data_IF_419738258320
#
_entry.id   IF_419738258320
#
_cell.length_a   1.000
_cell.length_b   1.000
_cell.length_c   1.000
_cell.angle_alpha   90.00
_cell.angle_beta   90.00
_cell.angle_gamma   90.00
#
_symmetry.space_group_name_H-M   'P 1'
#
loop_
_entity.id
_entity.type
_entity.pdbx_description
1 polymer ?
#
# COMPACT_ATOMS: atom_id res chain seq x y z
N UNK A 1 25.13 7.07 21.39
CA UNK A 1 24.29 6.38 21.13
C UNK A 1 23.35 6.58 20.05
N UNK A 2 23.87 5.22 19.08
CA UNK A 2 23.78 4.76 17.95
C UNK A 2 23.47 3.28 17.44
N UNK A 3 22.22 3.39 17.18
CA UNK A 3 21.40 1.46 16.53
C UNK A 3 20.02 1.69 16.88
N UNK A 4 19.29 2.64 16.69
CA UNK A 4 17.84 2.90 16.01
C UNK A 4 18.00 2.70 14.40
N UNK A 5 18.05 1.68 14.28
CA UNK A 5 18.11 1.42 12.38
C UNK A 5 16.24 2.16 12.32
N UNK A 6 16.31 3.05 11.37
CA UNK A 6 14.90 3.86 10.87
C UNK A 6 13.70 2.29 10.72
N UNK A 7 12.83 2.78 12.15
CA UNK A 7 11.90 1.35 12.21
C UNK A 7 11.38 1.02 10.90
N UNK A 8 11.11 2.78 9.97
CA UNK A 8 10.48 2.98 8.26
C UNK A 8 10.36 1.85 7.19
N UNK A 9 11.88 1.49 6.71
CA UNK A 9 11.93 0.04 6.06
C UNK A 9 11.14 -1.11 6.49
N UNK A 10 11.13 -1.27 7.99
CA UNK A 10 10.66 -2.84 8.74
C UNK A 10 9.28 -2.19 8.36
N UNK A 11 8.82 -1.76 8.80
CA UNK A 11 7.21 -1.71 9.03
C UNK A 11 7.07 -1.60 6.97
N UNK A 12 7.34 -0.81 6.56
CA UNK A 12 7.13 -1.07 5.03
C UNK A 12 7.07 -2.91 4.53
N UNK A 13 8.71 -3.11 4.69
CA UNK A 13 8.73 -4.66 4.34
C UNK A 13 7.52 -5.31 5.14
N UNK A 14 7.10 -5.35 6.57
CA UNK A 14 5.93 -6.13 6.86
C UNK A 14 4.96 -5.61 6.44
N UNK A 15 4.41 -4.37 6.00
CA UNK A 15 3.35 -4.16 5.42
C UNK A 15 3.13 -4.83 3.60
N UNK A 16 4.10 -5.33 2.96
CA UNK A 16 4.43 -5.90 1.80
C UNK A 16 4.26 -7.54 1.93
N UNK A 17 5.29 -7.74 2.89
CA UNK A 17 5.01 -9.12 3.43
C UNK A 17 3.33 -9.61 4.06
N UNK A 18 3.01 -9.23 4.40
CA UNK A 18 1.68 -9.56 5.41
C UNK A 18 0.21 -9.34 4.40
N UNK A 19 0.40 -8.39 2.99
CA UNK A 19 -0.59 -7.94 2.45
C UNK A 19 -0.44 -9.31 1.07
N UNK A 20 0.97 -9.75 0.88
CA UNK A 20 0.74 -10.68 -0.02
C UNK A 20 0.48 -12.11 0.54
N UNK A 21 0.77 -12.27 2.10
CA UNK A 21 0.69 -13.88 3.01
C UNK A 21 -0.96 -13.41 3.26
N UNK A 22 -1.94 -12.88 3.31
CA UNK A 22 -3.38 -12.55 4.35
C UNK A 22 -4.31 -11.89 3.46
N UNK A 23 -4.40 -12.32 1.56
CA UNK A 23 -5.40 -11.86 0.53
C UNK A 23 -6.58 -12.43 1.17
N UNK A 24 -6.93 -13.38 2.01
CA UNK A 24 -8.14 -13.90 2.57
C UNK A 24 -8.80 -12.89 4.07
N UNK A 25 -7.51 -12.09 4.30
CA UNK A 25 -7.80 -12.07 5.76
C UNK A 25 -7.81 -10.32 5.51
N UNK A 26 -9.50 -10.41 5.34
CA UNK A 26 -9.85 -8.88 5.08
C UNK A 26 -9.78 -7.53 6.70
N UNK A 27 -9.51 -7.81 7.75
CA UNK A 27 -9.36 -7.25 8.74
C UNK A 27 -7.78 -6.89 8.77
N UNK A 28 -7.22 -7.87 8.90
CA UNK A 28 -5.42 -7.66 8.68
C UNK A 28 -5.31 -6.82 7.25
N UNK A 29 -5.68 -6.54 6.29
CA UNK A 29 -5.32 -6.11 4.93
C UNK A 29 -6.11 -4.42 5.73
N UNK A 30 -7.41 -4.37 6.01
CA UNK A 30 -7.82 -2.84 6.66
C UNK A 30 -6.52 -2.65 7.70
N UNK A 31 -6.22 -3.36 8.53
CA UNK A 31 -5.09 -3.57 9.51
C UNK A 31 -4.26 -2.59 9.20
N UNK A 32 -3.57 -3.37 7.84
CA UNK A 32 -2.36 -3.11 7.15
C UNK A 32 -2.65 -1.44 6.31
N UNK A 33 -3.67 -1.19 5.47
CA UNK A 33 -4.21 0.06 4.96
C UNK A 33 -4.12 1.48 5.88
N UNK A 34 -4.08 1.22 7.19
CA UNK A 34 -4.44 2.07 8.21
C UNK A 34 -3.22 2.43 8.71
N UNK A 35 -1.96 1.16 8.80
CA UNK A 35 -1.09 1.45 8.84
C UNK A 35 -0.29 2.18 8.23
N UNK A 36 -0.07 1.90 6.68
CA UNK A 36 0.93 2.59 5.66
C UNK A 36 -0.12 4.27 5.59
N UNK A 37 -1.24 4.42 5.92
CA UNK A 37 -1.84 6.02 6.13
C UNK A 37 -1.53 7.00 7.35
N UNK A 38 -0.84 6.47 8.27
CA UNK A 38 -0.49 6.58 9.78
C UNK A 38 0.60 7.01 9.42
N UNK A 39 1.48 6.00 8.14
CA UNK A 39 3.05 6.53 8.05
C UNK A 39 3.03 7.54 6.95
N UNK A 40 2.13 7.53 6.18
CA UNK A 40 2.37 8.46 4.87
C UNK A 40 1.60 9.68 5.34
N UNK A 41 0.71 9.84 6.49
CA UNK A 41 1.21 11.46 7.43
C UNK A 41 1.81 11.45 8.36
N UNK A 42 2.61 10.60 8.84
CA UNK A 42 3.61 11.22 9.67
C UNK A 42 4.90 11.67 9.07
N UNK A 43 5.25 12.99 9.49
CA UNK A 43 6.48 13.61 8.75
C UNK A 43 8.13 13.18 9.13
N UNK A 44 8.09 12.16 9.80
CA UNK A 44 9.46 11.72 10.18
C UNK A 44 9.66 10.22 9.51
N UNK A 45 8.66 9.66 8.27
CA UNK A 45 8.62 8.37 7.98
C UNK A 45 9.07 9.01 6.14
N UNK A 46 10.27 8.67 5.93
CA UNK A 46 10.63 8.78 4.30
C UNK A 46 10.21 7.35 3.84
N UNK A 47 9.33 7.51 2.96
CA UNK A 47 9.05 6.29 2.06
C UNK A 47 9.47 6.09 1.23
N UNK A 48 9.67 6.65 0.08
CA UNK A 48 10.92 7.00 -0.71
C UNK A 48 11.61 5.97 -1.33
N UNK A 49 12.39 5.18 -0.82
CA UNK A 49 13.40 3.97 -0.88
C UNK A 49 12.51 2.81 -1.19
N UNK A 50 11.53 2.71 -0.42
CA UNK A 50 9.94 1.38 -0.52
C UNK A 50 8.72 1.88 -1.37
N UNK A 51 8.82 2.84 -2.19
CA UNK A 51 7.95 3.21 -3.58
C UNK A 51 7.62 2.03 -4.00
N UNK A 52 8.88 1.42 -4.40
CA UNK A 52 8.78 0.45 -5.63
C UNK A 52 7.89 -1.22 -4.90
N UNK A 53 7.95 -0.82 -3.58
CA UNK A 53 7.59 -2.35 -3.21
C UNK A 53 5.93 -1.86 -2.71
N UNK A 54 6.06 -0.62 -2.16
CA UNK A 54 4.51 -0.25 -1.57
C UNK A 54 3.30 -0.50 -2.58
N UNK A 55 3.68 0.27 -4.05
CA UNK A 55 2.90 0.51 -4.78
C UNK A 55 2.62 -0.63 -5.30
N UNK A 56 2.95 -1.95 -5.37
CA UNK A 56 2.39 -3.56 -5.89
C UNK A 56 1.69 -3.94 -5.31
N UNK A 57 1.85 -3.47 -3.73
CA UNK A 57 1.15 -4.40 -2.25
C UNK A 57 -0.41 -3.76 -2.02
N UNK A 58 -0.45 -2.12 -2.69
CA UNK A 58 -1.33 -1.00 -2.56
C UNK A 58 -2.32 -1.05 -3.22
N UNK A 59 -2.06 -1.44 -4.74
CA UNK A 59 -2.73 -2.08 -5.62
C UNK A 59 -3.23 -3.29 -5.76
N UNK A 60 -2.63 -3.84 -5.27
CA UNK A 60 -3.20 -5.32 -5.29
C UNK A 60 -4.29 -4.98 -4.02
N UNK A 61 -4.37 -4.71 -3.10
CA UNK A 61 -5.36 -4.31 -2.37
C UNK A 61 -6.67 -3.34 -3.01
N UNK A 62 -6.49 -2.71 -4.34
CA UNK A 62 -7.42 -1.94 -5.19
C UNK A 62 -7.83 -3.14 -6.00
N UNK A 63 -7.40 -3.45 -6.81
CA UNK A 63 -6.88 -4.92 -8.18
C UNK A 63 -7.68 -5.78 -7.57
N UNK A 64 -7.19 -7.02 -6.34
CA UNK A 64 -6.69 -8.06 -6.08
C UNK A 64 -8.23 -8.91 -6.49
N UNK A 65 -8.72 -10.35 -6.94
CA UNK A 65 -9.51 -10.75 -7.21
C UNK A 65 -10.40 -11.48 -5.95
N UNK A 66 -9.33 -11.76 -5.41
CA UNK A 66 -9.70 -12.23 -4.18
C UNK A 66 -9.42 -11.67 -2.48
N UNK A 67 -9.72 -10.58 -1.87
CA UNK A 67 -9.06 -10.06 -0.78
C UNK A 67 -9.59 -10.23 0.11
N UNK A 68 -11.10 -11.16 0.17
CA UNK A 68 -12.01 -11.50 1.24
C UNK A 68 -12.00 -13.05 1.87
N UNK A 69 -12.40 -14.14 2.55
CA UNK A 69 -12.86 -15.28 2.91
C UNK A 69 -14.13 -15.89 1.58
N UNK A 70 -15.27 -14.19 2.32
CA UNK A 70 -16.44 -14.81 1.78
C UNK A 70 -16.77 -13.33 0.98
N UNK A 71 -17.18 -13.59 -0.37
CA UNK A 71 -18.22 -11.90 -1.00
C UNK A 71 -18.90 -11.03 -0.49
N UNK A 72 -19.34 -11.61 0.50
CA UNK A 72 -20.69 -11.05 1.58
C UNK A 72 -19.60 -9.89 2.83
N UNK A 73 -18.56 -10.10 2.66
CA UNK A 73 -17.64 -9.40 3.48
C UNK A 73 -17.64 -7.98 2.90
N UNK A 74 -17.38 -6.99 3.46
CA UNK A 74 -17.38 -5.33 3.24
C UNK A 74 -15.91 -4.85 2.38
N UNK A 75 -15.60 -5.64 1.82
CA UNK A 75 -14.47 -5.51 0.50
C UNK A 75 -13.70 -4.44 -0.24
N UNK A 76 -15.29 -3.70 -0.21
CA UNK A 76 -15.36 -2.15 -1.46
C UNK A 76 -14.59 -1.14 -0.39
N UNK A 77 -15.04 -0.97 1.21
CA UNK A 77 -14.47 -0.32 1.74
C UNK A 77 -12.94 -0.78 2.02
N UNK A 78 -12.29 -1.79 1.61
CA UNK A 78 -10.90 -1.94 1.58
C UNK A 78 -10.40 -1.59 0.03
N UNK A 79 -11.29 -1.60 -0.90
CA UNK A 79 -10.44 -1.14 -2.15
C UNK A 79 -10.45 0.42 -1.71
N UNK A 80 -11.60 0.88 -1.91
CA UNK A 80 -11.93 2.24 -1.73
C UNK A 80 -10.54 3.38 -0.56
N UNK A 81 -10.43 2.53 0.43
CA UNK A 81 -8.90 2.90 1.01
C UNK A 81 -8.04 2.93 0.39
N UNK A 82 -7.63 1.46 0.26
CA UNK A 82 -6.41 1.59 -0.99
C UNK A 82 -6.07 2.32 -2.22
N UNK A 83 -7.09 2.55 -2.94
CA UNK A 83 -7.21 3.79 -4.00
C UNK A 83 -6.76 4.77 -3.37
N UNK A 84 -7.47 5.13 -2.79
CA UNK A 84 -7.43 6.79 -1.71
C UNK A 84 -5.67 6.97 -1.46
N UNK A 85 -5.12 5.76 -0.80
CA UNK A 85 -3.94 5.72 -0.45
C UNK A 85 -2.52 5.85 -1.96
N UNK A 86 -3.21 4.96 -2.73
CA UNK A 86 -2.13 5.08 -4.09
C UNK A 86 -2.48 6.63 -4.58
N UNK A 87 -3.33 7.19 -4.21
CA UNK A 87 -4.00 8.54 -4.90
C UNK A 87 -2.87 9.46 -4.14
N UNK A 88 -3.05 9.56 -2.53
CA UNK A 88 -1.74 10.44 -2.04
C UNK A 88 -0.38 9.82 -2.40
N UNK A 89 0.19 8.37 -2.59
CA UNK A 89 1.49 8.30 -3.15
C UNK A 89 1.72 8.49 -4.52
N UNK A 90 1.01 8.89 -5.19
CA UNK A 90 1.08 9.41 -6.96
C UNK A 90 1.19 10.77 -6.46
N UNK A 91 0.46 11.44 -6.02
CA UNK A 91 0.38 12.82 -5.51
C UNK A 91 1.99 13.56 -4.99
N UNK A 92 2.33 12.87 -4.37
CA UNK A 92 3.51 13.00 -3.28
C UNK A 92 5.08 12.73 -3.90
N UNK A 93 4.82 11.62 -5.30
CA UNK A 93 5.87 11.33 -5.86
C UNK A 93 5.97 11.35 -7.13
N UNK A 94 4.82 11.60 -7.76
CA UNK A 94 4.75 11.81 -9.68
C UNK A 94 5.67 12.99 -10.12
N UNK A 95 6.01 13.83 -9.46
CA UNK A 95 6.85 14.55 -10.00
C UNK A 95 8.15 14.13 -9.97
N UNK A 96 8.61 14.22 -8.73
CA UNK A 96 9.90 12.95 -8.94
C UNK A 96 10.11 11.63 -9.81
N UNK A 97 9.10 11.28 -9.67
CA UNK A 97 9.04 9.75 -10.76
C UNK A 97 8.09 9.91 -11.66
N UNK A 98 8.58 10.61 -12.87
CA UNK A 98 7.74 10.41 -14.32
C UNK A 98 7.15 9.01 -14.75
N UNK A 99 7.53 7.99 -14.22
CA UNK A 99 7.13 6.72 -15.16
C UNK A 99 6.59 5.94 -13.87
N UNK A 100 6.19 6.56 -12.80
CA UNK A 100 5.41 6.16 -11.75
C UNK A 100 4.09 5.70 -12.14
N UNK A 101 3.44 6.64 -12.87
CA UNK A 101 1.89 7.04 -13.67
C UNK A 101 1.83 6.01 -14.26
N UNK A 102 2.57 6.25 -15.26
CA UNK A 102 2.08 5.26 -16.79
C UNK A 102 2.32 3.88 -16.02
N UNK A 103 3.30 3.49 -15.33
CA UNK A 103 3.30 1.67 -14.81
C UNK A 103 1.97 1.70 -13.52
N UNK A 104 1.72 2.81 -13.06
CA UNK A 104 0.02 1.74 -12.17
C UNK A 104 -1.12 2.50 -13.14
N UNK A 105 -1.16 3.38 -14.12
CA UNK A 105 -2.32 3.34 -15.28
C UNK A 105 -2.59 2.16 -15.62
N UNK A 106 -1.40 1.77 -16.42
CA UNK A 106 -0.68 0.17 -17.17
C UNK A 106 -1.53 -0.93 -16.07
N UNK A 107 -0.89 -1.15 -15.48
CA UNK A 107 -1.49 -2.39 -14.02
C UNK A 107 -2.98 -1.91 -13.70
N UNK A 108 -3.43 -0.66 -13.51
CA UNK A 108 -5.55 -0.77 -13.08
C UNK A 108 -5.76 -0.52 -14.92
N UNK A 109 -5.39 -0.64 -15.96
CA UNK A 109 -6.19 -1.28 -17.59
C UNK A 109 -5.85 -3.04 -17.83
N UNK A 110 -4.83 -3.47 -16.88
CA UNK A 110 -4.59 -4.63 -17.09
C UNK A 110 -5.71 -5.81 -16.13
N UNK A 111 -6.15 -4.93 -15.18
CA UNK A 111 -6.83 -5.74 -13.99
C UNK A 111 -8.02 -6.62 -14.72
#
# INVERSE_FOLDING_TARGET
DGGTHPLSPYLVKFICDEVNSNLRCLPMLNGLMRLLQAMLTSLSVDLEPSLHQLMPAVLTCVVGKRLCSSPLEDHWRLRHQAAWLATQLLDRYKDKYPDLLPRVAQTLLEA
#
